data_IF_577012709010
#
_entry.id   IF_577012709010
#
_cell.length_a   1.000
_cell.length_b   1.000
_cell.length_c   1.000
_cell.angle_alpha   90.00
_cell.angle_beta   90.00
_cell.angle_gamma   90.00
#
_symmetry.space_group_name_H-M   'P 1'
#
loop_
_entity.id
_entity.type
_entity.pdbx_description
1 polymer ?
#
# COMPACT_ATOMS: atom_id res chain seq x y z
N UNK A 1 20.69 -17.79 -28.19
CA UNK A 1 19.86 -17.89 -26.97
C UNK A 1 19.95 -17.19 -25.84
N UNK A 2 18.40 -17.15 -25.59
CA UNK A 2 17.60 -15.75 -25.22
C UNK A 2 18.03 -15.65 -23.48
N UNK A 3 19.10 -14.76 -23.30
CA UNK A 3 19.86 -14.74 -21.47
C UNK A 3 18.92 -14.74 -20.96
N UNK A 4 18.39 -15.47 -19.97
CA UNK A 4 17.20 -15.91 -18.83
C UNK A 4 17.16 -14.50 -17.99
N UNK A 5 15.92 -14.21 -17.69
CA UNK A 5 15.92 -12.91 -16.75
C UNK A 5 16.62 -13.26 -15.23
N UNK A 6 17.20 -12.80 -14.87
CA UNK A 6 17.79 -13.00 -13.57
C UNK A 6 16.77 -11.85 -12.32
N UNK A 7 16.43 -12.84 -11.49
CA UNK A 7 15.47 -12.29 -10.20
C UNK A 7 16.05 -13.00 -9.40
N UNK A 8 16.10 -11.65 -8.08
CA UNK A 8 16.11 -11.94 -6.75
C UNK A 8 14.86 -11.48 -6.13
N UNK A 9 14.32 -12.75 -5.13
CA UNK A 9 12.85 -12.45 -4.06
C UNK A 9 13.15 -12.15 -3.01
N UNK A 10 12.45 -11.15 -2.26
CA UNK A 10 12.96 -10.53 -0.91
C UNK A 10 10.73 -10.89 -0.30
N UNK A 11 10.82 -11.72 0.42
CA UNK A 11 9.89 -11.52 1.25
C UNK A 11 9.96 -12.58 2.95
N UNK A 12 9.38 -12.42 3.60
CA UNK A 12 9.58 -12.94 4.72
C UNK A 12 9.14 -14.05 5.30
N UNK A 13 7.79 -14.25 4.37
CA UNK A 13 6.76 -15.57 4.74
C UNK A 13 7.60 -16.45 3.37
N UNK A 14 8.31 -17.38 4.40
CA UNK A 14 8.84 -18.48 3.75
C UNK A 14 8.26 -19.46 2.66
N UNK A 15 6.88 -19.47 2.90
CA UNK A 15 5.83 -20.34 1.85
C UNK A 15 5.63 -19.86 0.86
N UNK A 16 5.25 -18.24 1.23
CA UNK A 16 5.11 -17.31 -0.01
C UNK A 16 6.66 -17.24 -1.19
N UNK A 17 7.84 -17.36 -0.09
CA UNK A 17 9.23 -16.83 -0.77
C UNK A 17 9.45 -18.34 -1.88
N UNK A 18 9.12 -19.64 -1.22
CA UNK A 18 9.27 -20.92 -1.83
C UNK A 18 8.40 -21.07 -3.10
N UNK A 19 6.74 -20.74 -3.01
CA UNK A 19 6.22 -21.01 -4.19
C UNK A 19 6.39 -20.08 -5.37
N UNK A 20 7.02 -18.88 -4.92
CA UNK A 20 7.01 -17.94 -6.37
C UNK A 20 8.44 -18.70 -7.06
N UNK A 21 9.59 -18.49 -6.14
CA UNK A 21 10.82 -19.33 -6.43
C UNK A 21 10.68 -20.78 -7.54
N UNK A 22 9.95 -21.16 -6.92
CA UNK A 22 9.58 -22.75 -8.03
C UNK A 22 8.53 -22.31 -9.18
N UNK A 23 7.97 -21.07 -8.86
CA UNK A 23 7.09 -20.57 -9.79
C UNK A 23 7.66 -20.43 -11.36
N UNK A 24 8.58 -19.07 -10.93
CA UNK A 24 9.58 -18.65 -11.69
C UNK A 24 10.28 -19.54 -12.72
N UNK A 25 11.06 -20.32 -11.54
CA UNK A 25 11.98 -21.33 -12.11
C UNK A 25 11.98 -22.37 -13.08
N UNK A 26 10.24 -22.69 -13.25
CA UNK A 26 9.02 -23.78 -13.90
C UNK A 26 9.43 -22.38 -15.22
N UNK A 27 9.28 -21.43 -15.57
CA UNK A 27 9.04 -20.82 -16.43
C UNK A 27 10.39 -20.57 -17.27
N UNK A 28 10.62 -21.09 -18.48
CA UNK A 28 12.12 -21.29 -19.39
C UNK A 28 12.39 -19.79 -19.13
N UNK A 29 12.09 -18.65 -18.92
CA UNK A 29 12.53 -17.35 -19.48
C UNK A 29 13.17 -17.21 -18.02
N UNK A 30 13.12 -17.54 -16.53
CA UNK A 30 13.90 -17.25 -15.75
C UNK A 30 14.91 -17.67 -14.78
N UNK A 31 15.95 -16.93 -14.43
CA UNK A 31 16.76 -17.43 -13.55
C UNK A 31 17.07 -16.91 -12.07
N UNK A 32 16.27 -17.59 -11.34
CA UNK A 32 16.29 -16.98 -9.68
C UNK A 32 17.37 -17.53 -8.95
N UNK A 33 18.41 -16.31 -8.83
CA UNK A 33 19.70 -15.94 -8.49
C UNK A 33 19.74 -16.16 -6.71
N UNK A 34 18.67 -15.79 -6.17
CA UNK A 34 18.28 -16.39 -4.65
C UNK A 34 16.93 -15.95 -4.13
N UNK A 35 16.39 -16.02 -2.96
CA UNK A 35 15.52 -15.47 -2.28
C UNK A 35 15.53 -15.57 -0.66
N UNK A 36 15.28 -14.40 -0.41
CA UNK A 36 15.85 -14.31 0.86
C UNK A 36 14.69 -13.61 1.79
N UNK A 37 14.86 -13.69 3.00
CA UNK A 37 14.19 -12.42 4.33
C UNK A 37 15.06 -11.45 4.62
N UNK A 38 15.71 -11.35 4.87
CA UNK A 38 16.94 -10.77 4.74
C UNK A 38 17.71 -9.57 3.79
N UNK A 39 17.68 -8.25 4.73
CA UNK A 39 18.54 -7.52 4.11
C UNK A 39 20.12 -7.34 3.36
N UNK A 40 20.24 -8.06 4.42
CA UNK A 40 22.26 -8.36 4.49
C UNK A 40 22.19 -9.52 3.40
N UNK A 41 21.70 -10.43 3.25
CA UNK A 41 21.53 -11.43 2.17
C UNK A 41 21.21 -10.60 1.45
N UNK A 42 20.38 -10.14 0.78
CA UNK A 42 19.79 -9.37 -0.53
C UNK A 42 20.79 -8.53 -0.64
N UNK A 43 21.89 -7.62 -0.19
CA UNK A 43 22.68 -6.91 -0.49
C UNK A 43 24.32 -7.41 -1.35
N UNK A 44 24.27 -8.38 -0.58
CA UNK A 44 24.85 -9.72 -1.42
C UNK A 44 24.44 -10.02 -2.43
N UNK A 45 23.19 -10.69 -2.79
CA UNK A 45 22.82 -11.28 -3.88
C UNK A 45 22.87 -9.64 -4.86
N UNK A 46 22.62 -8.50 -4.78
CA UNK A 46 23.03 -7.64 -5.37
C UNK A 46 24.25 -7.60 -6.50
N UNK A 47 24.84 -8.28 -5.78
CA UNK A 47 26.54 -8.12 -6.29
C UNK A 47 26.54 -9.13 -7.51
N UNK A 48 25.79 -10.02 -7.51
CA UNK A 48 25.33 -10.73 -8.98
C UNK A 48 25.11 -9.99 -9.67
N UNK A 49 24.14 -8.64 -9.78
CA UNK A 49 23.87 -7.97 -10.92
C UNK A 49 22.35 -8.24 -11.18
N UNK A 50 21.18 -8.67 -10.84
CA UNK A 50 20.02 -9.37 -11.22
C UNK A 50 19.65 -8.07 -11.58
N UNK A 51 18.76 -8.42 -12.95
CA UNK A 51 17.94 -7.84 -14.01
C UNK A 51 16.96 -7.23 -13.19
N UNK A 52 16.03 -7.69 -12.13
CA UNK A 52 15.31 -7.21 -11.11
C UNK A 52 14.94 -8.16 -10.02
N UNK A 53 14.43 -7.42 -9.24
CA UNK A 53 14.39 -7.47 -7.78
C UNK A 53 12.23 -7.61 -7.38
N UNK A 54 12.17 -8.71 -6.70
CA UNK A 54 10.67 -9.00 -6.42
C UNK A 54 10.86 -9.23 -5.02
N UNK A 55 10.11 -7.81 -4.51
CA UNK A 55 9.86 -7.30 -2.78
C UNK A 55 8.67 -7.50 -2.75
N UNK A 56 8.36 -8.47 -1.78
CA UNK A 56 7.08 -8.34 -0.94
C UNK A 56 7.13 -6.52 -0.17
N UNK A 57 5.67 -5.64 -0.22
CA UNK A 57 5.48 -4.79 0.89
C UNK A 57 5.47 -4.69 2.16
N UNK A 58 4.89 -5.86 2.65
CA UNK A 58 4.62 -5.84 4.29
C UNK A 58 6.14 -7.12 4.51
N UNK A 59 7.20 -6.99 5.03
CA UNK A 59 8.18 -7.07 5.84
C UNK A 59 8.54 -6.78 7.06
N UNK A 60 9.32 -7.86 7.87
CA UNK A 60 9.76 -7.23 9.30
C UNK A 60 11.62 -8.03 8.72
N UNK A 61 12.17 -6.71 9.46
CA UNK A 61 12.02 -5.68 10.48
C UNK A 61 11.56 -3.81 9.50
N UNK A 62 11.58 -4.26 8.15
CA UNK A 62 11.95 -3.31 7.34
C UNK A 62 10.99 -3.73 6.29
N UNK A 63 10.15 -2.58 6.02
CA UNK A 63 9.15 -2.71 5.18
C UNK A 63 9.39 -2.86 3.26
N UNK A 64 9.25 -3.19 2.27
CA UNK A 64 9.28 -3.16 1.31
C UNK A 64 9.29 -1.81 0.54
N UNK A 65 8.82 -1.11 0.81
CA UNK A 65 9.04 0.57 0.52
C UNK A 65 10.00 1.15 0.62
N UNK A 66 10.61 1.07 2.44
CA UNK A 66 11.32 1.57 3.08
C UNK A 66 13.14 0.35 2.27
N UNK A 67 13.21 -0.46 2.09
CA UNK A 67 14.25 -1.19 1.78
C UNK A 67 14.44 -0.57 0.24
N UNK A 68 13.29 -0.63 -0.44
CA UNK A 68 14.09 -0.13 -2.12
C UNK A 68 14.38 1.46 -1.65
N UNK A 69 13.65 2.37 -0.94
CA UNK A 69 14.28 3.76 -0.70
C UNK A 69 15.83 3.62 -0.48
N UNK A 70 16.11 2.65 0.44
CA UNK A 70 17.18 2.38 0.81
C UNK A 70 18.64 2.13 -0.16
N UNK A 71 17.91 1.18 -0.96
CA UNK A 71 19.00 0.52 -2.08
C UNK A 71 18.56 1.94 -3.08
N UNK A 72 17.97 2.81 -3.27
CA UNK A 72 18.30 4.27 -4.26
C UNK A 72 19.01 4.89 -3.68
N UNK A 73 18.97 4.96 -1.96
CA UNK A 73 19.81 5.89 -1.56
C UNK A 73 21.60 5.89 -1.83
N UNK A 74 21.64 4.27 -1.85
CA UNK A 74 22.98 3.58 -2.30
C UNK A 74 23.27 3.19 -3.30
N UNK A 75 22.46 3.91 -4.69
CA UNK A 75 22.47 4.26 -5.57
C UNK A 75 22.51 2.56 -6.59
N UNK A 76 21.76 1.91 -5.49
CA UNK A 76 21.05 0.97 -6.66
C UNK A 76 20.02 1.25 -7.47
N UNK A 77 19.80 1.01 -8.75
CA UNK A 77 19.04 0.82 -10.23
C UNK A 77 18.75 -0.15 -10.66
N UNK A 78 18.77 -1.35 -9.32
CA UNK A 78 18.12 -2.62 -10.21
C UNK A 78 16.38 -2.07 -9.79
N UNK A 79 15.47 -2.31 -11.48
CA UNK A 79 14.17 -2.42 -11.45
C UNK A 79 13.58 -3.33 -10.11
N UNK A 80 12.17 -2.78 -9.46
CA UNK A 80 11.60 -3.26 -8.06
C UNK A 80 10.51 -3.74 -9.32
N UNK A 81 10.16 -4.89 -8.88
CA UNK A 81 8.38 -4.99 -8.76
C UNK A 81 8.17 -5.12 -7.14
N UNK A 82 6.89 -4.43 -7.09
CA UNK A 82 6.52 -5.51 -5.60
C UNK A 82 5.28 -5.75 -5.86
N UNK A 83 5.34 -7.41 -5.24
CA UNK A 83 4.09 -7.77 -5.05
C UNK A 83 3.67 -8.16 -3.67
N UNK A 84 2.22 -8.01 -3.41
CA UNK A 84 1.85 -7.57 -2.10
C UNK A 84 0.33 -7.94 -1.66
N UNK A 85 0.13 -8.11 -0.97
CA UNK A 85 -1.69 -8.09 -0.27
C UNK A 85 -2.52 -6.68 -0.04
N UNK A 86 -1.74 -5.57 -0.12
CA UNK A 86 -2.20 -4.43 -0.10
C UNK A 86 -2.67 -3.95 -1.42
N UNK A 87 -4.27 -3.47 -1.57
CA UNK A 87 -4.84 -2.56 -2.31
C UNK A 87 -4.85 -1.26 -2.28
N UNK A 88 -3.65 -0.67 -1.13
CA UNK A 88 -3.71 0.53 -0.60
C UNK A 88 -3.43 1.63 -1.80
N UNK A 89 -3.87 2.94 -2.11
CA UNK A 89 -3.77 3.93 -2.65
C UNK A 89 -2.63 4.55 -1.98
N UNK A 90 -2.36 4.42 -1.43
CA UNK A 90 -1.33 5.25 -0.33
C UNK A 90 -0.32 4.55 -0.49
N UNK A 91 -0.06 3.02 -0.36
CA UNK A 91 0.76 2.25 -0.42
C UNK A 91 1.46 1.93 -2.18
N UNK A 92 0.46 1.94 -2.98
CA UNK A 92 0.92 1.69 -4.62
C UNK A 92 1.79 3.39 -4.66
N UNK A 93 0.86 4.84 -4.32
CA UNK A 93 1.43 6.12 -4.20
C UNK A 93 3.37 6.07 -3.99
N UNK A 94 3.00 5.70 -2.67
CA UNK A 94 4.97 5.70 -2.19
C UNK A 94 5.69 4.47 -2.40
N UNK A 95 5.52 3.51 -3.24
CA UNK A 95 5.56 2.55 -3.94
C UNK A 95 6.05 3.41 -5.14
N UNK A 96 5.75 3.85 -5.97
CA UNK A 96 6.08 4.44 -6.97
C UNK A 96 7.00 6.04 -6.69
N UNK A 97 6.78 6.46 -5.75
CA UNK A 97 7.52 7.54 -5.30
C UNK A 97 9.21 6.76 -5.28
N UNK A 98 9.25 6.17 -4.33
CA UNK A 98 10.03 4.97 -4.35
C UNK A 98 11.44 4.80 -5.51
N UNK A 99 10.14 4.82 -6.25
CA UNK A 99 10.79 4.38 -7.37
C UNK A 99 10.66 2.58 -7.97
N UNK A 100 9.39 2.03 -7.71
CA UNK A 100 8.83 0.75 -7.67
C UNK A 100 8.85 0.73 -9.29
N UNK A 101 8.79 0.23 -10.13
CA UNK A 101 8.59 -0.24 -11.43
C UNK A 101 7.17 -1.28 -11.80
N UNK A 102 7.02 -1.71 -10.68
CA UNK A 102 6.19 -2.92 -10.72
C UNK A 102 5.07 -3.40 -9.57
N UNK A 103 3.97 -2.78 -9.67
CA UNK A 103 2.80 -3.07 -7.92
C UNK A 103 1.57 -3.89 -8.49
N UNK A 104 2.00 -5.00 -8.26
CA UNK A 104 0.93 -6.32 -8.62
C UNK A 104 0.79 -7.32 -7.03
N UNK A 105 -0.37 -7.87 -7.40
CA UNK A 105 -1.13 -8.38 -6.22
C UNK A 105 -0.91 -9.82 -6.22
N UNK A 106 -0.53 -10.29 -4.81
CA UNK A 106 -0.85 -11.79 -4.44
C UNK A 106 -1.80 -12.25 -5.00
N UNK A 107 -3.31 -11.84 -5.10
CA UNK A 107 -4.15 -12.41 -5.45
C UNK A 107 -4.54 -12.67 -7.38
N UNK A 108 -2.99 -12.15 -8.17
CA UNK A 108 -2.90 -12.20 -9.43
C UNK A 108 -2.73 -14.20 -10.21
N UNK A 109 -3.57 -13.97 -11.29
CA UNK A 109 -3.01 -15.33 -11.10
C UNK A 109 -1.62 -15.73 -11.42
N UNK A 110 -0.92 -16.73 -11.73
CA UNK A 110 0.44 -17.11 -11.90
C UNK A 110 0.89 -16.07 -13.02
N UNK A 111 0.18 -16.51 -13.91
CA UNK A 111 0.54 -16.10 -15.57
C UNK A 111 0.71 -14.63 -15.70
N UNK A 112 -0.14 -14.20 -14.80
CA UNK A 112 -0.51 -12.73 -15.22
C UNK A 112 0.91 -11.85 -14.15
N UNK A 113 0.89 -12.62 -13.23
CA UNK A 113 2.39 -12.37 -12.42
C UNK A 113 3.59 -11.99 -13.37
N UNK A 114 3.79 -13.71 -14.02
CA UNK A 114 4.91 -13.45 -14.59
C UNK A 114 5.04 -13.05 -15.96
N UNK A 115 3.67 -12.72 -16.68
CA UNK A 115 3.95 -11.77 -17.64
C UNK A 115 4.32 -10.44 -17.67
N UNK A 116 3.65 -9.71 -16.04
CA UNK A 116 3.82 -8.66 -15.41
C UNK A 116 5.16 -8.36 -15.22
N UNK A 117 6.03 -9.17 -14.67
CA UNK A 117 7.09 -9.54 -14.51
C UNK A 117 8.43 -9.34 -15.40
N UNK A 118 8.27 -9.85 -16.41
CA UNK A 118 8.65 -9.60 -17.86
C UNK A 118 8.43 -8.44 -18.67
N UNK A 119 7.28 -7.35 -18.60
CA UNK A 119 6.96 -6.32 -19.00
C UNK A 119 8.24 -5.39 -18.24
N UNK A 120 8.03 -5.47 -16.90
CA UNK A 120 8.80 -4.70 -16.14
C UNK A 120 10.18 -4.68 -16.33
N UNK A 121 10.82 -6.10 -16.42
CA UNK A 121 12.13 -6.45 -17.15
C UNK A 121 12.66 -6.02 -18.33
N UNK A 122 11.73 -5.10 -19.19
CA UNK A 122 11.44 -4.68 -20.59
C UNK A 122 11.66 -3.36 -20.66
N UNK A 123 11.37 -2.57 -18.89
CA UNK A 123 11.39 -1.26 -18.63
C UNK A 123 9.79 -0.49 -18.45
N UNK A 124 8.45 -1.42 -18.44
CA UNK A 124 7.51 -1.04 -18.43
C UNK A 124 7.06 -0.04 -17.14
N UNK A 125 6.35 0.24 -16.82
CA UNK A 125 5.67 0.06 -15.49
C UNK A 125 4.44 -0.28 -15.61
N UNK A 126 4.15 -1.12 -14.79
CA UNK A 126 3.46 -2.32 -14.87
C UNK A 126 2.70 -2.43 -13.28
N UNK A 127 1.16 -1.64 -13.56
CA UNK A 127 0.63 -1.55 -12.10
C UNK A 127 -1.04 -3.03 -12.18
N UNK A 128 -1.08 -3.75 -11.14
CA UNK A 128 -2.39 -4.26 -10.92
C UNK A 128 -3.33 -4.10 -12.02
N UNK A 129 -4.08 -4.63 -12.43
CA UNK A 129 -5.23 -4.36 -13.45
C UNK A 129 -6.65 -3.56 -11.87
N UNK A 130 -6.59 -4.59 -11.12
CA UNK A 130 -7.17 -3.77 -9.79
C UNK A 130 -6.54 -2.59 -9.28
N UNK A 131 -5.89 -2.01 -9.65
CA UNK A 131 -5.21 -0.82 -8.89
C UNK A 131 -5.21 0.22 -10.13
N UNK A 132 -5.09 0.08 -10.91
CA UNK A 132 -5.11 1.42 -12.19
C UNK A 132 -6.16 2.22 -12.11
N UNK A 133 -7.60 2.21 -11.40
CA UNK A 133 -8.42 3.61 -10.88
C UNK A 133 -7.96 3.88 -10.16
N UNK A 134 -6.64 4.02 -9.12
CA UNK A 134 -6.02 4.28 -7.98
C UNK A 134 -5.09 4.65 -8.46
N UNK A 135 -4.35 4.52 -9.32
CA UNK A 135 -3.69 5.21 -10.03
C UNK A 135 -3.42 6.22 -10.94
N UNK A 136 -4.82 6.40 -11.80
CA UNK A 136 -5.60 7.11 -12.31
C UNK A 136 -5.66 8.63 -11.90
N UNK A 137 -6.06 8.19 -10.16
CA UNK A 137 -6.44 8.94 -9.47
C UNK A 137 -5.75 10.19 -8.52
N UNK A 138 -4.43 9.20 -8.02
CA UNK A 138 -3.25 9.51 -8.15
C UNK A 138 -2.67 10.40 -8.86
N UNK A 139 -2.65 10.16 -10.16
CA UNK A 139 -2.51 11.24 -11.39
C UNK A 139 -2.71 12.58 -11.45
N UNK A 140 -4.37 12.47 -11.17
CA UNK A 140 -5.06 13.67 -10.92
C UNK A 140 -4.70 14.15 -9.95
N UNK A 141 -4.54 13.84 -8.78
CA UNK A 141 -4.57 14.31 -7.50
C UNK A 141 -2.89 15.03 -7.57
N UNK A 142 -2.00 15.15 -7.89
CA UNK A 142 -0.81 15.76 -7.57
C UNK A 142 -1.37 17.60 -8.07
N UNK A 143 -2.27 17.02 -8.39
CA UNK A 143 -2.68 19.26 -8.79
C UNK A 143 -3.42 19.62 -7.48
N UNK A 144 -3.16 18.77 -6.35
CA UNK A 144 -3.59 19.03 -4.82
C UNK A 144 -2.94 18.93 -3.93
N UNK A 145 -1.57 19.53 -3.84
CA UNK A 145 -0.90 19.45 -2.51
C UNK A 145 -1.61 20.12 -1.42
N UNK A 146 -3.04 19.93 -1.29
CA UNK A 146 -4.02 20.34 -0.06
C UNK A 146 -4.75 19.20 0.29
N UNK A 147 -3.79 18.93 1.59
CA UNK A 147 -5.22 18.20 2.74
C UNK A 147 -6.20 18.52 2.64
N UNK A 148 -7.54 17.77 2.07
CA UNK A 148 -8.82 18.53 1.72
C UNK A 148 -8.87 19.38 2.77
N UNK A 149 -9.71 20.40 2.87
CA UNK A 149 -9.71 21.13 4.16
C UNK A 149 -11.43 21.00 3.40
N UNK A 150 -12.33 20.16 4.49
CA UNK A 150 -13.24 19.48 4.57
C UNK A 150 -13.49 18.31 3.80
N UNK A 151 -12.54 17.18 4.28
CA UNK A 151 -12.87 16.05 3.99
C UNK A 151 -14.00 15.24 4.68
N UNK A 152 -14.62 16.14 5.97
CA UNK A 152 -15.64 15.63 6.96
C UNK A 152 -17.06 15.73 5.98
N UNK A 153 -16.75 16.44 4.82
CA UNK A 153 -18.15 16.95 4.25
C UNK A 153 -18.44 15.66 3.15
N UNK A 154 -17.71 14.62 3.43
CA UNK A 154 -17.96 13.66 2.15
C UNK A 154 -18.68 12.38 3.29
N UNK A 155 -18.74 12.75 4.68
CA UNK A 155 -19.55 11.70 5.57
C UNK A 155 -20.89 11.86 5.32
N UNK A 156 -21.91 10.72 5.49
CA UNK A 156 -22.94 10.78 5.91
C UNK A 156 -23.24 11.37 7.42
N UNK A 157 -24.69 11.92 7.31
CA UNK A 157 -25.09 11.92 8.87
C UNK A 157 -24.08 11.13 10.06
N UNK A 158 -25.04 9.57 10.07
CA UNK A 158 -24.45 8.02 10.73
C UNK A 158 -22.99 8.11 10.71
N UNK A 159 -22.22 8.54 9.65
CA UNK A 159 -20.92 8.32 9.62
C UNK A 159 -19.87 9.59 10.46
N UNK A 160 -20.71 10.57 10.37
CA UNK A 160 -20.45 11.65 11.19
C UNK A 160 -20.43 11.44 12.89
N UNK A 161 -21.78 11.31 13.37
CA UNK A 161 -21.88 10.14 14.54
C UNK A 161 -21.05 9.50 14.98
N UNK A 162 -20.52 8.58 14.35
CA UNK A 162 -19.54 7.18 14.36
C UNK A 162 -17.83 7.90 14.47
N UNK A 163 -18.08 8.73 13.64
CA UNK A 163 -16.17 9.39 13.74
C UNK A 163 -16.40 10.27 14.92
N UNK A 164 -17.05 10.64 15.27
CA UNK A 164 -17.67 11.56 16.67
C UNK A 164 -17.12 10.56 17.98
N UNK A 165 -18.02 10.09 17.80
CA UNK A 165 -17.91 8.98 19.11
C UNK A 165 -15.94 7.98 18.87
N UNK A 166 -15.53 7.99 17.48
CA UNK A 166 -14.68 6.92 17.45
C UNK A 166 -13.21 8.29 18.27
N UNK A 167 -13.37 9.54 17.93
CA UNK A 167 -12.51 10.78 18.35
C UNK A 167 -12.76 11.10 19.64
N UNK A 168 -13.40 10.56 20.64
CA UNK A 168 -13.91 10.22 21.98
C UNK A 168 -13.03 8.71 22.39
N UNK A 169 -12.22 8.17 21.92
CA UNK A 169 -12.29 7.06 22.15
C UNK A 169 -12.70 5.47 22.48
N UNK A 170 -13.75 5.77 21.85
CA UNK A 170 -14.80 4.95 21.95
C UNK A 170 -14.54 3.47 21.74
N UNK A 171 -15.18 2.36 22.20
CA UNK A 171 -14.70 1.11 21.15
C UNK A 171 -15.93 0.85 20.18
N UNK A 172 -16.07 -0.10 19.39
CA UNK A 172 -16.92 -0.49 18.47
C UNK A 172 -18.50 -1.23 18.90
N UNK A 173 -17.63 -1.53 20.49
CA UNK A 173 -18.81 -2.06 20.99
C UNK A 173 -19.35 -1.26 21.89
N UNK A 174 -19.29 0.03 22.63
CA UNK A 174 -19.47 0.91 23.51
C UNK A 174 -20.40 1.69 21.99
N UNK A 175 -19.38 2.02 21.01
CA UNK A 175 -20.60 2.67 19.58
C UNK A 175 -21.46 2.24 19.42
N UNK A 176 -21.96 0.88 18.78
CA UNK A 176 -23.12 -0.19 18.79
C UNK A 176 -23.94 0.23 19.86
N UNK A 177 -23.95 0.40 20.72
CA UNK A 177 -24.35 0.52 22.37
C UNK A 177 -25.34 2.00 22.06
N UNK A 178 -24.41 2.49 21.76
CA UNK A 178 -24.70 4.22 21.93
C UNK A 178 -25.92 4.73 21.39
N UNK A 179 -25.79 4.45 19.97
CA UNK A 179 -26.38 3.97 18.48
C UNK A 179 -27.55 3.16 17.95
N UNK A 180 -27.50 1.97 19.22
CA UNK A 180 -28.60 0.70 19.16
C UNK A 180 -28.28 0.01 17.49
N UNK A 181 -27.09 -0.37 17.69
CA UNK A 181 -26.80 -0.75 15.82
C UNK A 181 -26.17 -1.95 16.45
N UNK A 182 -25.66 -3.07 15.29
CA UNK A 182 -25.03 -4.28 15.61
C UNK A 182 -23.67 -3.80 15.69
N UNK A 183 -22.64 -4.75 16.23
CA UNK A 183 -21.30 -4.39 16.27
C UNK A 183 -20.53 -4.79 14.76
N UNK A 184 -21.49 -5.07 14.01
CA UNK A 184 -20.61 -5.68 12.69
C UNK A 184 -21.06 -4.69 11.82
N UNK A 185 -22.34 -3.57 11.61
CA UNK A 185 -22.75 -2.70 11.26
C UNK A 185 -21.73 -1.73 11.79
N UNK A 186 -20.95 -1.37 13.15
CA UNK A 186 -20.15 -0.11 12.99
C UNK A 186 -19.25 -0.27 12.60
N UNK A 187 -18.77 -1.74 12.30
CA UNK A 187 -17.49 -2.19 11.53
C UNK A 187 -17.31 -1.24 10.23
N UNK A 188 -18.55 -1.89 9.64
CA UNK A 188 -19.09 -1.67 8.49
C UNK A 188 -18.77 -0.19 8.42
N UNK A 189 -19.73 0.62 8.94
CA UNK A 189 -19.18 2.18 9.35
C UNK A 189 -17.58 2.62 9.19
N UNK A 190 -17.22 2.22 10.38
CA UNK A 190 -15.57 2.24 9.97
C UNK A 190 -14.66 2.15 9.31
N UNK A 191 -15.07 0.75 8.32
CA UNK A 191 -14.45 0.78 7.22
C UNK A 191 -14.85 2.00 6.05
N UNK A 192 -15.65 2.04 5.99
CA UNK A 192 -16.34 3.31 5.20
C UNK A 192 -15.40 4.55 5.08
N UNK A 193 -15.90 5.10 6.05
CA UNK A 193 -15.28 6.12 6.54
C UNK A 193 -13.65 6.24 6.56
N UNK A 194 -12.79 4.89 6.89
CA UNK A 194 -11.67 5.30 6.53
C UNK A 194 -11.13 5.35 5.15
N UNK A 195 -12.31 4.55 4.19
CA UNK A 195 -12.11 4.52 2.85
C UNK A 195 -12.47 5.94 1.77
N UNK A 196 -13.74 6.74 2.66
CA UNK A 196 -13.71 7.94 2.37
C UNK A 196 -12.65 9.23 2.44
N UNK A 197 -12.00 8.61 3.75
CA UNK A 197 -11.01 9.60 4.02
C UNK A 197 -9.95 9.77 3.97
N UNK A 198 -9.55 8.33 2.92
CA UNK A 198 -8.73 7.66 2.47
C UNK A 198 -7.34 8.03 3.58
N UNK A 199 -7.56 7.13 5.00
CA UNK A 199 -6.99 6.44 6.01
C UNK A 199 -6.83 5.37 6.27
N UNK A 200 -6.04 5.52 6.49
CA UNK A 200 -5.36 3.63 6.97
C UNK A 200 -5.49 3.15 8.90
N UNK A 201 -6.26 4.00 9.27
CA UNK A 201 -6.17 3.62 10.62
C UNK A 201 -7.24 4.56 11.41
N UNK A 202 -7.99 4.05 12.56
CA UNK A 202 -8.83 4.35 12.96
C UNK A 202 -8.55 5.49 14.15
N UNK A 203 -7.21 5.46 14.45
CA UNK A 203 -6.59 6.60 15.34
C UNK A 203 -6.51 8.38 14.33
N UNK A 204 -6.25 8.00 12.68
CA UNK A 204 -5.85 8.95 12.06
C UNK A 204 -6.97 9.55 12.26
N UNK A 205 -8.25 8.87 11.52
CA UNK A 205 -9.86 9.61 11.41
C UNK A 205 -9.98 10.30 12.91
N UNK A 206 -9.86 9.66 14.13
CA UNK A 206 -10.09 10.23 15.40
C UNK A 206 -9.25 11.58 15.52
N UNK A 207 -8.01 11.51 14.96
CA UNK A 207 -7.06 12.89 15.01
C UNK A 207 -7.74 14.08 13.78
N UNK A 208 -8.35 13.52 12.82
CA UNK A 208 -8.29 13.94 11.68
C UNK A 208 -9.77 14.66 12.26
N UNK A 209 -10.62 14.23 12.45
CA UNK A 209 -11.80 14.91 13.33
C UNK A 209 -11.80 16.08 14.24
N UNK A 210 -10.74 15.66 15.21
CA UNK A 210 -10.03 16.59 16.17
C UNK A 210 -9.79 17.79 15.58
N UNK A 211 -9.12 17.49 14.76
CA UNK A 211 -8.63 18.86 13.85
C UNK A 211 -9.27 19.44 13.26
N UNK A 212 -9.91 18.94 12.35
CA UNK A 212 -11.45 19.31 11.40
C UNK A 212 -12.68 20.39 12.33
N UNK A 213 -13.02 19.26 13.41
CA UNK A 213 -14.41 19.61 14.38
C UNK A 213 -14.28 20.86 15.76
N UNK A 214 -12.67 21.15 15.69
CA UNK A 214 -12.18 22.02 16.87
C UNK A 214 -12.35 23.30 16.19
N UNK A 215 -12.51 23.94 14.83
CA UNK A 215 -11.98 25.02 14.51
C UNK A 215 -13.83 25.69 14.05
N UNK A 216 -15.01 24.59 14.57
CA UNK A 216 -16.41 24.90 14.41
C UNK A 216 -16.90 26.03 15.38
N UNK A 217 -16.50 26.12 16.82
CA UNK A 217 -17.03 26.35 17.57
C UNK A 217 -16.54 28.04 17.82
N UNK A 218 -15.56 28.61 17.33
CA UNK A 218 -15.44 29.61 17.93
C UNK A 218 -15.81 31.12 16.72
N UNK A 219 -16.89 30.99 16.13
CA UNK A 219 -17.36 32.33 15.13
C UNK A 219 -18.64 32.63 16.13
N UNK A 220 -19.24 31.92 16.96
CA UNK A 220 -20.87 32.55 17.94
C UNK A 220 -20.61 32.98 19.01
N UNK A 221 -19.62 33.94 19.50
CA UNK A 221 -19.98 34.92 20.01
C UNK A 221 -19.37 36.37 20.20
N UNK A 222 -19.15 37.17 19.43
CA UNK A 222 -19.34 38.70 19.70
C UNK A 222 -20.03 39.26 18.87
N UNK A 223 -21.36 39.43 19.22
CA UNK A 223 -22.15 40.79 18.61
C UNK A 223 -22.97 41.06 19.59
N UNK A 224 -23.07 41.69 20.98
CA UNK A 224 -23.84 42.27 21.60
C UNK A 224 -23.01 43.74 21.65
#
# INVERSE_FOLDING_TARGET
MSDKLRVVLVDDQCLCRRGLSELLANSYDFDVLGATGSIDELRTMCLAKPDLLIVDLRMKPMDGISLVTQLRSEGNNIPVVMLTMSDSEADLANAIRAGVRGYLLKDMSPEDVVDSIRRVAAGELVVAPAMTVKMIDLLRGDQSGQEPKNSLKLLTEREREIIQLLARGESNKAIAQNLSISYDTVKQHVRHILTKLNLSSRVKAAVLFAKEGGTSNEDSSTRL
#
